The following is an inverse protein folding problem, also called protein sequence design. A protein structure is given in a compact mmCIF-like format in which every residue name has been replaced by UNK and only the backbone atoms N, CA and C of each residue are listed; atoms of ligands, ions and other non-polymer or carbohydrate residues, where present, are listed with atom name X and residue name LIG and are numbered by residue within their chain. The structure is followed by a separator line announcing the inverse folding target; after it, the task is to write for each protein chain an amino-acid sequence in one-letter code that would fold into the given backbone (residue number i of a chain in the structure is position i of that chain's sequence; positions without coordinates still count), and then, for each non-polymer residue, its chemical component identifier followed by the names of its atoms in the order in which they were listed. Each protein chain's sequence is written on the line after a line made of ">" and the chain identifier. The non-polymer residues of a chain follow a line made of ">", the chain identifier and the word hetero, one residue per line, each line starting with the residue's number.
data_IF_722397715954
#
_entry.id   IF_722397715954
#
_cell.length_a   1.000
_cell.length_b   1.000
_cell.length_c   1.000
_cell.angle_alpha   90.00
_cell.angle_beta   90.00
_cell.angle_gamma   90.00
#
_symmetry.space_group_name_H-M   'P 1'
#
loop_
_entity.id
_entity.type
_entity.pdbx_description
1 polymer ?
#
# COMPACT_ATOMS: atom_id res chain seq x y z
N UNK A 1 19.61 -6.67 -4.45
CA UNK A 1 18.66 -6.71 -3.85
C UNK A 1 17.20 -6.47 -4.33
N UNK A 2 16.54 -7.32 -4.20
CA UNK A 2 15.25 -7.74 -4.68
C UNK A 2 14.17 -7.44 -3.88
N UNK A 3 14.20 -7.99 -2.62
CA UNK A 3 12.97 -7.77 -1.46
C UNK A 3 13.39 -6.95 -0.78
N UNK A 4 12.56 -6.19 0.12
CA UNK A 4 12.80 -5.41 1.64
C UNK A 4 11.51 -5.50 2.22
N UNK A 5 11.65 -5.73 3.35
CA UNK A 5 10.30 -5.64 4.56
C UNK A 5 11.02 -4.20 5.17
N UNK A 6 9.81 -3.39 5.08
CA UNK A 6 9.80 -2.50 6.35
C UNK A 6 8.99 -2.21 7.21
N UNK A 7 9.25 -2.78 8.73
CA UNK A 7 8.62 -2.50 9.71
C UNK A 7 8.61 -0.66 10.16
N UNK A 8 7.69 -0.31 10.12
CA UNK A 8 6.91 0.70 11.15
C UNK A 8 6.47 0.62 12.45
N UNK A 9 6.72 1.77 12.97
CA UNK A 9 6.19 1.43 14.68
C UNK A 9 5.64 2.63 15.52
N UNK A 10 3.96 1.78 15.41
CA UNK A 10 3.17 2.72 16.07
C UNK A 10 3.41 3.52 17.39
N UNK A 11 3.10 4.98 17.03
CA UNK A 11 3.93 5.82 18.10
C UNK A 11 3.35 5.62 19.68
N UNK A 12 4.02 4.91 20.46
CA UNK A 12 3.96 5.26 21.63
C UNK A 12 5.44 5.14 22.03
N UNK A 13 5.67 6.21 22.79
CA UNK A 13 6.98 6.82 23.17
C UNK A 13 7.60 7.49 22.23
N UNK A 14 8.72 8.61 22.77
CA UNK A 14 9.04 9.87 21.78
C UNK A 14 10.40 9.26 21.41
N UNK A 15 10.20 9.94 20.64
CA UNK A 15 11.58 9.28 18.70
C UNK A 15 12.71 9.21 19.82
N UNK A 16 13.65 8.58 20.11
CA UNK A 16 15.14 9.34 20.13
C UNK A 16 15.73 10.12 19.06
N UNK A 17 16.58 10.63 19.58
CA UNK A 17 17.25 11.56 18.29
C UNK A 17 18.04 11.00 16.76
N UNK A 18 17.23 10.14 16.12
CA UNK A 18 17.43 9.67 14.87
C UNK A 18 16.32 9.19 13.73
N UNK A 19 15.20 9.30 14.14
CA UNK A 19 14.45 8.95 12.70
C UNK A 19 14.66 9.41 12.07
N UNK A 20 14.66 8.36 10.66
CA UNK A 20 14.21 8.35 9.39
C UNK A 20 12.98 8.56 8.82
N UNK A 21 13.27 9.91 8.39
CA UNK A 21 11.61 11.11 7.73
C UNK A 21 11.59 10.29 6.53
N UNK A 22 10.13 10.42 6.25
CA UNK A 22 9.41 9.44 5.23
C UNK A 22 10.61 9.67 3.82
N UNK A 23 10.48 11.19 3.70
CA UNK A 23 11.40 11.06 2.74
C UNK A 23 12.89 10.63 2.70
N UNK A 24 13.77 10.39 3.56
CA UNK A 24 14.71 9.51 3.81
C UNK A 24 14.59 8.06 3.00
N UNK A 25 13.38 7.33 3.56
CA UNK A 25 12.92 6.36 3.41
C UNK A 25 12.31 6.11 1.64
N UNK A 26 12.45 7.34 1.06
CA UNK A 26 11.47 7.36 -0.39
C UNK A 26 12.52 7.57 -0.79
N UNK A 27 14.22 8.29 -0.38
CA UNK A 27 15.26 8.54 -1.80
C UNK A 27 15.82 7.08 -1.38
N UNK A 28 16.05 6.15 0.10
CA UNK A 28 16.47 5.19 -0.26
C UNK A 28 16.03 3.67 -1.15
N UNK A 29 14.31 4.36 -1.10
CA UNK A 29 13.77 3.15 -2.09
C UNK A 29 14.45 3.25 -3.65
N UNK A 30 14.17 4.69 -3.95
CA UNK A 30 14.40 5.37 -5.11
C UNK A 30 15.97 4.56 -5.57
N UNK A 31 16.55 4.49 -4.29
CA UNK A 31 18.32 4.16 -4.79
C UNK A 31 18.25 2.91 -5.17
N UNK A 32 16.99 2.00 -4.65
CA UNK A 32 17.34 0.78 -4.93
C UNK A 32 16.27 0.57 -6.31
N UNK A 33 17.58 0.47 -7.68
CA UNK A 33 16.84 0.29 -8.76
C UNK A 33 16.35 -1.17 -9.58
N UNK A 34 16.56 -2.05 -8.47
CA UNK A 34 16.11 -3.52 -9.09
C UNK A 34 15.14 -4.09 -7.78
N UNK A 35 14.95 -3.66 -6.85
CA UNK A 35 13.25 -3.42 -5.78
C UNK A 35 12.07 -4.37 -6.51
N UNK A 36 12.17 -5.70 -6.21
CA UNK A 36 10.86 -6.31 -7.24
C UNK A 36 9.99 -6.27 -6.06
N UNK A 37 10.18 -6.56 -4.67
CA UNK A 37 9.56 -6.93 -3.54
C UNK A 37 9.28 -5.82 -2.47
N UNK A 38 8.45 -5.70 -1.84
CA UNK A 38 8.36 -4.35 -0.97
C UNK A 38 6.88 -4.97 0.14
N UNK A 39 7.44 -5.18 0.99
CA UNK A 39 6.50 -5.28 2.20
C UNK A 39 6.75 -3.87 3.28
N UNK A 40 5.20 -3.81 3.65
CA UNK A 40 4.97 -2.39 4.43
C UNK A 40 4.30 -3.21 5.62
N UNK A 41 4.93 -2.48 7.00
CA UNK A 41 4.06 -3.65 7.88
C UNK A 41 3.64 -2.48 9.32
N UNK A 42 2.84 -2.16 9.85
CA UNK A 42 2.65 -1.42 11.27
C UNK A 42 3.15 0.32 10.61
N UNK A 43 2.85 1.11 9.48
CA UNK A 43 2.96 2.14 9.17
C UNK A 43 1.61 2.87 9.62
N UNK A 44 2.29 3.90 9.99
CA UNK A 44 1.35 5.36 9.76
C UNK A 44 1.72 6.61 9.29
N UNK A 45 0.69 6.51 7.73
CA UNK A 45 1.28 7.71 7.03
C UNK A 45 0.10 8.91 7.23
N UNK A 46 0.21 9.93 7.07
CA UNK A 46 -0.45 11.05 6.50
C UNK A 46 -1.65 11.04 5.51
N UNK A 47 -1.27 10.76 4.43
CA UNK A 47 -2.13 10.68 3.36
C UNK A 47 -1.75 9.23 2.32
N UNK A 48 -2.51 9.10 1.89
CA UNK A 48 -2.71 7.79 0.08
C UNK A 48 -1.14 8.53 -0.35
N UNK A 49 -1.30 9.80 -0.59
CA UNK A 49 0.08 10.34 -1.24
C UNK A 49 1.31 10.07 -1.03
N UNK A 50 1.23 10.01 0.63
CA UNK A 50 2.58 9.31 1.00
C UNK A 50 2.97 8.07 0.79
N UNK A 51 1.81 6.93 0.98
CA UNK A 51 1.75 5.69 0.53
C UNK A 51 1.73 5.32 -1.39
N UNK A 52 1.55 6.18 -2.20
CA UNK A 52 1.86 6.26 -3.70
C UNK A 52 3.22 6.77 -3.99
N UNK A 53 4.04 7.39 -3.00
CA UNK A 53 4.97 8.50 -3.46
C UNK A 53 6.33 7.04 -2.59
N UNK A 54 6.15 6.23 -1.80
CA UNK A 54 6.74 5.08 -0.77
C UNK A 54 6.82 3.98 -2.19
N UNK A 55 5.75 3.34 -3.23
CA UNK A 55 5.49 2.53 -4.11
C UNK A 55 5.96 3.18 -5.01
N UNK A 56 5.41 4.12 -5.62
CA UNK A 56 6.64 4.83 -7.41
C UNK A 56 7.98 4.92 -7.06
N UNK A 57 8.36 5.05 -5.56
CA UNK A 57 9.91 5.25 -5.77
C UNK A 57 10.28 4.13 -5.84
N UNK A 58 10.04 2.59 -6.00
CA UNK A 58 10.28 1.07 -6.27
C UNK A 58 10.12 1.37 -7.84
N UNK A 59 10.72 1.27 -9.14
CA UNK A 59 10.08 1.42 -10.02
C UNK A 59 10.08 0.18 -10.66
N UNK A 60 10.59 -0.56 -10.18
CA UNK A 60 10.95 -1.91 -10.80
C UNK A 60 9.92 -3.07 -9.68
N UNK A 61 9.53 -2.62 -9.22
CA UNK A 61 8.22 -3.31 -8.25
C UNK A 61 7.43 -4.33 -8.57
N UNK A 62 7.00 -5.05 -8.31
CA UNK A 62 6.45 -6.69 -8.91
C UNK A 62 5.55 -7.17 -8.18
N UNK A 63 5.82 -7.18 -6.52
CA UNK A 63 5.31 -7.79 -5.52
C UNK A 63 4.91 -6.11 -4.26
N UNK A 64 3.68 -6.17 -4.18
CA UNK A 64 3.89 -4.95 -3.01
C UNK A 64 2.77 -5.93 -1.49
N UNK A 65 3.14 -5.51 -0.29
CA UNK A 65 2.57 -6.92 0.74
C UNK A 65 2.51 -5.41 1.59
N UNK A 66 1.11 -4.94 2.17
CA UNK A 66 0.79 -3.75 3.02
C UNK A 66 0.23 -4.26 3.90
N UNK A 67 0.81 -4.46 5.38
CA UNK A 67 -0.17 -4.70 6.59
C UNK A 67 0.00 -3.86 7.71
N UNK A 68 -1.15 -3.42 8.08
CA UNK A 68 -1.23 -2.81 8.82
C UNK A 68 -0.66 -1.28 8.92
N UNK A 69 -1.60 -0.37 7.73
CA UNK A 69 -1.06 0.69 7.47
C UNK A 69 -2.35 1.63 7.55
N UNK A 70 -2.02 2.50 8.45
CA UNK A 70 -2.88 2.87 9.15
C UNK A 70 -2.81 4.64 8.41
N UNK A 71 -3.87 5.34 8.56
CA UNK A 71 -4.17 6.73 8.81
C UNK A 71 -3.57 7.98 10.08
N UNK A 72 -2.45 9.14 9.82
CA UNK A 72 -2.60 9.19 11.42
C UNK A 72 -3.83 9.94 11.32
N UNK A 73 -4.47 10.06 12.81
CA UNK A 73 -5.17 10.92 13.12
C UNK A 73 -5.71 12.48 13.25
N UNK A 74 -4.46 12.87 13.36
CA UNK A 74 -3.70 14.19 13.52
C UNK A 74 -2.95 14.51 12.35
N UNK A 75 -4.28 15.55 11.69
CA UNK A 75 -3.24 16.28 10.34
C UNK A 75 -2.20 17.09 10.54
N UNK A 76 -0.96 16.88 10.83
CA UNK A 76 -0.09 17.65 11.39
C UNK A 76 1.04 18.49 10.25
N UNK A 77 0.82 19.37 9.96
CA UNK A 77 1.50 20.39 8.79
C UNK A 77 1.36 20.30 7.28
N UNK A 78 1.61 21.11 6.21
CA UNK A 78 0.62 21.17 5.40
C UNK A 78 0.61 20.42 4.05
N UNK A 79 -0.30 20.22 3.40
CA UNK A 79 -0.58 19.08 2.49
C UNK A 79 0.36 18.82 1.85
N UNK A 80 0.32 17.23 1.60
CA UNK A 80 1.47 16.62 1.10
C UNK A 80 1.90 16.99 0.00
N UNK A 81 3.10 16.98 -0.57
CA UNK A 81 3.08 17.65 -2.01
C UNK A 81 3.71 16.47 -2.68
N UNK A 82 3.14 15.72 -3.79
CA UNK A 82 3.44 14.68 -4.26
C UNK A 82 4.54 14.97 -5.22
N UNK A 83 5.65 13.82 -5.01
CA UNK A 83 6.71 14.32 -5.74
C UNK A 83 7.37 13.65 -6.97
N UNK A 84 6.54 12.55 -6.85
CA UNK A 84 6.89 10.74 -8.00
C UNK A 84 5.65 10.87 -8.61
N UNK A 85 6.30 10.37 -9.87
CA UNK A 85 5.19 9.72 -11.39
C UNK A 85 3.55 9.48 -10.35
N UNK A 86 3.07 9.28 -11.16
CA UNK A 86 1.35 9.03 -10.71
C UNK A 86 0.98 7.92 -11.49
N UNK A 87 2.14 7.15 -12.27
CA UNK A 87 1.89 5.73 -13.00
C UNK A 87 2.08 4.87 -11.41
N UNK A 88 1.58 4.14 -11.07
CA UNK A 88 2.18 2.65 -10.36
C UNK A 88 3.04 1.65 -11.21
N UNK A 89 3.77 1.07 -10.51
CA UNK A 89 5.30 0.12 -10.84
C UNK A 89 4.43 -0.88 -11.55
N UNK A 90 5.41 -1.69 -12.56
CA UNK A 90 4.36 -3.19 -13.11
C UNK A 90 4.24 -4.10 -11.76
N UNK A 91 3.32 -4.15 -11.03
CA UNK A 91 2.77 -4.47 -10.17
C UNK A 91 1.84 -6.26 -10.46
N UNK A 92 2.66 -7.17 -10.21
CA UNK A 92 1.74 -8.68 -10.29
C UNK A 92 1.48 -9.15 -9.13
N UNK A 93 1.85 -8.83 -8.34
CA UNK A 93 1.06 -9.46 -6.69
C UNK A 93 0.95 -8.54 -5.89
N UNK A 94 -0.30 -8.43 -5.23
CA UNK A 94 -0.28 -7.51 -4.35
C UNK A 94 -1.06 -7.97 -3.00
N UNK A 95 -0.83 -7.79 -1.89
CA UNK A 95 -1.19 -8.40 -0.84
C UNK A 95 -2.22 -7.46 -0.05
N UNK A 96 -3.24 -7.12 0.60
CA UNK A 96 -3.54 -5.86 1.69
C UNK A 96 -4.38 -6.60 2.91
N UNK A 97 -3.90 -5.92 3.53
CA UNK A 97 -4.33 -6.65 5.35
C UNK A 97 -4.09 -5.49 5.91
N UNK A 98 -5.63 -5.56 6.54
CA UNK A 98 -5.91 -4.20 7.64
C UNK A 98 -5.49 -2.89 7.22
N UNK A 99 -5.76 -2.03 5.91
CA UNK A 99 -5.06 -1.13 5.51
C UNK A 99 -6.04 0.23 5.05
N UNK A 100 -5.99 1.47 5.77
CA UNK A 100 -7.19 2.43 5.50
C UNK A 100 -7.18 2.76 4.51
N UNK A 101 -6.08 2.89 3.53
CA UNK A 101 -5.93 3.59 2.03
C UNK A 101 -6.27 2.24 1.29
N UNK A 102 -7.09 1.16 1.38
CA UNK A 102 -7.25 0.14 0.57
C UNK A 102 -7.93 0.42 -0.51
N UNK A 103 -9.26 1.51 -0.58
CA UNK A 103 -10.12 1.82 -1.46
C UNK A 103 -9.28 2.82 -2.64
N UNK A 104 -8.73 3.36 -2.22
CA UNK A 104 -7.70 4.43 -2.80
C UNK A 104 -6.86 3.68 -3.67
N UNK A 105 -5.79 3.11 -2.96
CA UNK A 105 -5.09 2.25 -3.41
C UNK A 105 -5.54 1.18 -4.58
N UNK A 106 -6.66 0.53 -4.65
CA UNK A 106 -7.61 -0.07 -5.46
C UNK A 106 -8.07 0.22 -6.66
N UNK A 107 -8.52 2.11 -6.44
CA UNK A 107 -9.19 2.63 -7.19
C UNK A 107 -8.37 3.06 -8.12
N UNK A 108 -6.51 3.65 -7.52
CA UNK A 108 -5.52 3.67 -8.36
C UNK A 108 -5.01 3.08 -9.21
N UNK A 109 -4.81 1.86 -8.58
CA UNK A 109 -4.27 0.61 -9.53
C UNK A 109 -5.30 0.16 -10.60
N UNK A 110 -6.73 0.33 -10.71
CA UNK A 110 -8.04 0.48 -11.64
C UNK A 110 -7.82 1.06 -12.71
N UNK A 111 -7.17 2.45 -12.41
CA UNK A 111 -7.14 3.14 -13.34
C UNK A 111 -5.83 2.91 -13.97
N UNK A 112 -4.76 2.09 -14.18
CA UNK A 112 -3.89 1.92 -14.75
C UNK A 112 -3.56 0.40 -15.31
N UNK A 113 -3.34 0.41 -16.72
CA UNK A 113 -2.37 -0.94 -16.76
C UNK A 113 -2.09 -1.84 -16.07
N UNK A 114 -2.27 -2.69 -15.52
CA UNK A 114 -1.56 -3.58 -14.25
C UNK A 114 -1.99 -4.82 -15.05
N UNK A 115 -0.88 -6.01 -15.31
CA UNK A 115 -1.19 -7.41 -15.20
C UNK A 115 -1.40 -8.52 -13.67
N UNK A 116 -1.91 -7.66 -12.96
CA UNK A 116 -2.57 -8.43 -11.56
C UNK A 116 -2.60 -9.83 -11.75
N UNK A 117 -1.48 -10.93 -11.10
CA UNK A 117 -1.39 -12.18 -11.56
C UNK A 117 -2.16 -12.51 -10.04
N UNK A 118 -2.11 -12.27 -9.20
CA UNK A 118 -1.72 -12.75 -7.75
C UNK A 118 -2.47 -11.18 -7.04
N UNK A 119 -3.54 -11.63 -6.26
CA UNK A 119 -4.61 -10.74 -5.52
C UNK A 119 -5.32 -11.23 -4.54
N UNK A 120 -4.88 -10.65 -3.23
CA UNK A 120 -5.26 -10.96 -2.11
C UNK A 120 -5.64 -9.19 -1.20
N UNK A 121 -6.98 -9.19 -0.88
CA UNK A 121 -8.15 -7.81 -0.35
C UNK A 121 -8.24 -8.30 1.03
N UNK A 122 -8.82 -7.63 1.72
CA UNK A 122 -9.53 -7.48 2.98
C UNK A 122 -10.69 -7.19 2.18
N UNK A 123 -12.02 -7.51 3.31
CA UNK A 123 -12.84 -6.86 2.96
C UNK A 123 -13.61 -5.31 2.74
N UNK A 124 -13.02 -4.93 3.79
CA UNK A 124 -12.64 -3.01 3.97
C UNK A 124 -12.97 -2.74 2.03
N UNK A 125 -12.05 -3.55 0.75
CA UNK A 125 -11.91 -3.13 -0.44
C UNK A 125 -13.33 -3.45 -0.47
N UNK A 126 -13.91 -4.30 -0.16
CA UNK A 126 -15.77 -4.42 -0.92
C UNK A 126 -16.52 -3.53 -0.84
N UNK A 127 -16.14 -2.48 0.18
CA UNK A 127 -16.90 -1.21 0.89
C UNK A 127 -16.86 -0.21 -0.68
N UNK A 128 -15.96 -0.47 -1.21
CA UNK A 128 -15.96 0.47 -2.51
C UNK A 128 -16.07 -0.72 -3.92
N UNK A 129 -17.23 -1.29 -4.38
CA UNK A 129 -17.75 -2.56 -5.31
C UNK A 129 -17.33 -1.85 -6.66
N UNK A 130 -17.11 -1.13 -6.90
CA UNK A 130 -17.06 0.21 -8.03
C UNK A 130 -15.57 -0.55 -8.55
N UNK A 131 -15.35 -0.16 -7.50
CA UNK A 131 -13.55 0.07 -7.79
C UNK A 131 -13.34 -1.16 -7.70
N UNK A 132 -13.23 -2.42 -6.96
CA UNK A 132 -12.72 -3.49 -6.85
C UNK A 132 -13.22 -4.55 -7.98
N UNK A 133 -14.37 -4.25 -8.05
CA UNK A 133 -15.06 -4.60 -9.69
C UNK A 133 -14.31 -3.86 -11.38
N UNK A 134 -13.87 -2.67 -11.17
CA UNK A 134 -12.88 -2.23 -11.98
C UNK A 134 -11.67 -3.07 -12.00
N UNK A 135 -10.73 -3.44 -11.16
CA UNK A 135 -9.85 -3.79 -11.13
C UNK A 135 -9.60 -5.91 -10.93
N UNK A 136 -10.93 -6.46 -10.92
CA UNK A 136 -10.70 -7.53 -10.55
C UNK A 136 -11.48 -7.81 -12.17
N UNK A 137 -12.07 -7.41 -12.90
CA UNK A 137 -12.36 -7.20 -14.36
C UNK A 137 -11.04 -6.99 -15.17
N UNK A 138 -10.48 -6.07 -15.23
CA UNK A 138 -9.42 -5.70 -15.81
C UNK A 138 -8.03 -6.64 -15.53
N UNK A 139 -7.62 -7.23 -14.13
CA UNK A 139 -6.64 -8.10 -14.07
C UNK A 139 -7.17 -9.60 -14.19
N UNK A 140 -8.65 -9.87 -14.03
CA UNK A 140 -9.21 -11.18 -14.91
C UNK A 140 -8.59 -12.06 -15.48
N UNK A 141 -8.24 -11.45 -17.13
CA UNK A 141 -7.23 -12.54 -17.50
C UNK A 141 -5.81 -13.09 -17.46
N UNK A 142 -5.27 -12.26 -16.20
CA UNK A 142 -4.27 -13.03 -16.14
C UNK A 142 -4.23 -13.38 -14.73
N UNK A 143 -5.35 -13.08 -13.97
CA UNK A 143 -5.58 -13.69 -12.51
C UNK A 143 -5.46 -14.86 -12.51
N UNK A 144 -4.45 -15.75 -11.22
CA UNK A 144 -4.22 -17.16 -11.24
C UNK A 144 -4.47 -17.01 -9.66
N UNK A 145 -4.61 -15.99 -8.97
CA UNK A 145 -4.51 -16.18 -7.29
C UNK A 145 -5.21 -15.30 -6.80
N UNK A 146 -7.07 -15.27 -6.38
CA UNK A 146 -7.65 -14.62 -5.65
C UNK A 146 -7.88 -15.06 -4.48
N UNK A 147 -8.00 -14.41 -3.67
CA UNK A 147 -7.56 -14.20 -2.01
C UNK A 147 -8.58 -13.30 -1.35
N UNK A 148 -9.69 -13.44 -0.66
CA UNK A 148 -10.53 -12.21 0.39
C UNK A 148 -10.66 -12.37 1.33
N UNK A 149 -10.57 -11.75 1.79
CA UNK A 149 -10.19 -11.94 3.65
C UNK A 149 -11.67 -11.18 4.29
N UNK A 150 -12.87 -11.75 4.21
CA UNK A 150 -13.86 -11.21 5.33
C UNK A 150 -13.36 -11.48 6.60
N UNK A 151 -13.25 -10.27 7.52
CA UNK A 151 -13.32 -10.21 8.79
C UNK A 151 -15.03 -10.75 9.17
N UNK A 152 -14.63 -11.78 9.68
CA UNK A 152 -15.86 -11.90 10.61
C UNK A 152 -16.21 -11.02 11.74
N UNK A 153 -16.79 -10.04 11.64
CA UNK A 153 -17.41 -9.00 12.85
C UNK A 153 -17.56 -9.54 13.99
N UNK A 154 -16.40 -9.91 14.48
CA UNK A 154 -16.74 -9.82 16.20
C UNK A 154 -17.84 -8.96 16.79
N UNK A 155 -18.87 -9.45 16.49
CA UNK A 155 -19.86 -8.48 17.24
C UNK A 155 -19.40 -9.15 18.83
N UNK A 156 -18.71 -8.30 19.59
CA UNK A 156 -18.70 -8.38 21.07
C UNK A 156 -19.47 -7.87 21.46
N UNK A 157 -20.82 -8.58 21.61
CA UNK A 157 -21.71 -7.67 22.23
C UNK A 157 -21.57 -7.20 23.58
N UNK A 158 -22.43 -6.25 23.77
CA UNK A 158 -22.28 -5.29 25.06
C UNK A 158 -23.86 -5.12 25.11
#
# INVERSE_FOLDING_TARGET
>A
MESISLKGYYYSQTPPDGKLQLNDVITLLASLTNLKKLKLDAWMLESFAQLRDIICACRALEELTLIDVDATITPQAPSYKPRISLTPPPLRVLLINDVEFEGQLVAWLASHPAAISSLTLSCGAFLHPNQSGKLLRRSGPSLTHLQIHCASGGHGGA
#
